data_IF_171603175258
#
_entry.id   IF_171603175258
#
_cell.length_a   1.000
_cell.length_b   1.000
_cell.length_c   1.000
_cell.angle_alpha   90.00
_cell.angle_beta   90.00
_cell.angle_gamma   90.00
#
_symmetry.space_group_name_H-M   'P 1'
#
loop_
_entity.id
_entity.type
_entity.pdbx_description
1 polymer ?
2 non-polymer ?
3 non-polymer ?
4 non-polymer ?
5 water ?
#
# COMPACT_ATOMS: atom_id res chain seq x y z
N UNK A 7 -7.42 -6.71 -26.94
CA UNK A 7 -5.98 -7.02 -26.77
C UNK A 7 -5.58 -7.05 -25.29
N UNK A 8 -4.65 -7.94 -24.96
CA UNK A 8 -4.03 -7.98 -23.63
C UNK A 8 -3.31 -6.64 -23.35
N UNK A 9 -3.15 -6.30 -22.05
CA UNK A 9 -2.55 -5.00 -21.76
C UNK A 9 -1.07 -4.90 -22.13
N UNK A 10 -0.62 -3.70 -22.50
CA UNK A 10 0.80 -3.43 -22.63
C UNK A 10 1.30 -3.09 -21.23
N UNK A 11 1.91 -4.07 -20.57
CA UNK A 11 2.41 -3.87 -19.21
C UNK A 11 3.58 -2.89 -19.11
N UNK A 12 4.19 -2.56 -20.24
CA UNK A 12 5.24 -1.54 -20.28
C UNK A 12 4.70 -0.14 -19.96
N UNK A 13 3.39 0.03 -20.05
CA UNK A 13 2.74 1.31 -19.70
C UNK A 13 2.73 1.51 -18.18
N UNK A 14 2.93 0.42 -17.44
CA UNK A 14 2.79 0.47 -15.97
C UNK A 14 1.34 0.36 -15.54
N UNK A 15 1.07 0.69 -14.28
CA UNK A 15 -0.29 0.68 -13.75
C UNK A 15 -1.04 1.85 -14.38
N UNK A 16 -2.15 1.56 -15.05
CA UNK A 16 -2.89 2.59 -15.80
C UNK A 16 -3.97 3.23 -14.93
N UNK A 17 -3.79 4.52 -14.67
CA UNK A 17 -4.75 5.31 -13.89
C UNK A 17 -5.60 6.09 -14.89
N UNK A 18 -6.87 5.74 -14.96
CA UNK A 18 -7.75 6.27 -16.01
C UNK A 18 -8.19 7.70 -15.78
N UNK A 19 -8.51 8.41 -16.87
CA UNK A 19 -9.03 9.77 -16.80
C UNK A 19 -10.20 9.96 -15.84
N UNK A 20 -11.06 8.94 -15.73
CA UNK A 20 -12.24 9.05 -14.86
C UNK A 20 -12.02 8.52 -13.43
N UNK A 21 -10.77 8.18 -13.09
CA UNK A 21 -10.39 7.80 -11.73
C UNK A 21 -10.72 8.93 -10.73
N UNK A 22 -11.64 8.68 -9.77
CA UNK A 22 -11.95 9.71 -8.76
C UNK A 22 -10.88 9.86 -7.65
N UNK A 23 -9.98 8.89 -7.56
CA UNK A 23 -8.93 8.93 -6.56
C UNK A 23 -9.45 8.48 -5.21
N UNK A 24 -8.62 8.66 -4.19
CA UNK A 24 -9.01 8.32 -2.83
C UNK A 24 -9.19 9.56 -1.98
N UNK A 25 -10.14 9.46 -1.04
CA UNK A 25 -10.49 10.58 -0.22
C UNK A 25 -9.44 10.77 0.87
N UNK A 26 -8.87 11.98 0.95
CA UNK A 26 -7.81 12.26 1.93
C UNK A 26 -8.23 11.96 3.36
N UNK A 27 -9.52 12.09 3.66
CA UNK A 27 -9.99 11.91 5.03
C UNK A 27 -9.85 10.45 5.52
N UNK A 28 -9.54 9.54 4.60
CA UNK A 28 -9.46 8.11 4.95
C UNK A 28 -7.99 7.66 5.12
N UNK A 29 -7.08 8.60 4.93
CA UNK A 29 -5.64 8.30 5.00
C UNK A 29 -4.92 9.32 5.89
N UNK A 30 -3.62 9.13 6.15
CA UNK A 30 -2.88 10.16 6.88
C UNK A 30 -2.05 10.94 5.87
N UNK A 31 -1.71 12.17 6.24
CA UNK A 31 -0.98 13.09 5.36
C UNK A 31 -0.44 14.20 6.25
N UNK A 32 0.52 15.00 5.75
CA UNK A 32 1.09 16.05 6.59
C UNK A 32 0.01 17.05 6.96
N UNK A 33 -0.15 17.28 8.26
CA UNK A 33 -1.30 18.08 8.71
C UNK A 33 -1.21 19.56 8.27
N UNK A 34 0.01 20.03 7.99
CA UNK A 34 0.16 21.36 7.42
C UNK A 34 -0.46 21.53 6.02
N UNK A 35 -0.80 20.43 5.36
CA UNK A 35 -1.49 20.49 4.06
C UNK A 35 -2.99 20.24 4.14
N UNK A 36 -3.53 20.20 5.35
CA UNK A 36 -4.97 20.08 5.52
C UNK A 36 -5.65 21.23 4.76
N UNK A 37 -6.59 20.89 3.88
CA UNK A 37 -7.34 21.91 3.14
C UNK A 37 -6.69 22.34 1.82
N UNK A 38 -5.51 21.79 1.53
CA UNK A 38 -4.69 22.19 0.37
C UNK A 38 -4.65 21.16 -0.77
N UNK A 39 -5.21 19.98 -0.50
CA UNK A 39 -5.18 18.88 -1.47
C UNK A 39 -6.59 18.44 -1.84
N UNK A 40 -6.77 18.06 -3.10
CA UNK A 40 -8.09 17.69 -3.60
C UNK A 40 -8.35 16.23 -3.32
N UNK A 41 -7.42 15.36 -3.72
CA UNK A 41 -7.57 13.93 -3.46
C UNK A 41 -6.25 13.20 -3.63
N UNK A 42 -6.23 11.96 -3.15
CA UNK A 42 -5.07 11.09 -3.35
C UNK A 42 -5.20 10.39 -4.72
N UNK A 43 -4.19 10.58 -5.57
CA UNK A 43 -4.16 9.93 -6.88
C UNK A 43 -3.58 8.54 -6.72
N UNK A 44 -2.47 8.45 -6.00
CA UNK A 44 -1.78 7.15 -5.81
C UNK A 44 -1.24 7.08 -4.38
N UNK A 45 -1.84 6.21 -3.55
CA UNK A 45 -1.40 6.08 -2.16
C UNK A 45 0.06 5.63 -2.09
N UNK A 46 0.75 6.10 -1.06
CA UNK A 46 2.14 5.74 -0.81
C UNK A 46 2.37 4.23 -0.95
N UNK A 47 1.52 3.44 -0.29
CA UNK A 47 1.71 1.99 -0.28
C UNK A 47 1.66 1.34 -1.65
N UNK A 48 0.78 1.83 -2.53
CA UNK A 48 0.69 1.24 -3.87
C UNK A 48 1.96 1.61 -4.65
N UNK A 49 2.51 2.80 -4.37
CA UNK A 49 3.77 3.18 -4.99
C UNK A 49 4.84 2.17 -4.60
N UNK A 50 4.95 1.88 -3.31
CA UNK A 50 5.95 0.91 -2.82
C UNK A 50 5.74 -0.50 -3.41
N UNK A 51 4.49 -0.96 -3.44
CA UNK A 51 4.17 -2.26 -4.06
C UNK A 51 4.60 -2.28 -5.54
N UNK A 52 4.33 -1.19 -6.25
CA UNK A 52 4.72 -1.14 -7.67
C UNK A 52 6.25 -1.15 -7.83
N UNK A 53 6.93 -0.41 -6.95
CA UNK A 53 8.40 -0.36 -7.00
C UNK A 53 9.01 -1.74 -6.76
N UNK A 54 8.39 -2.54 -5.90
CA UNK A 54 8.83 -3.92 -5.70
C UNK A 54 8.89 -4.68 -7.03
N UNK A 55 7.87 -4.52 -7.86
CA UNK A 55 7.81 -5.19 -9.14
C UNK A 55 8.86 -4.61 -10.10
N UNK A 56 8.96 -3.28 -10.17
CA UNK A 56 9.99 -2.65 -11.00
C UNK A 56 11.40 -3.13 -10.64
N UNK A 57 11.68 -3.23 -9.33
CA UNK A 57 13.00 -3.64 -8.88
C UNK A 57 13.31 -5.05 -9.40
N UNK A 58 12.32 -5.94 -9.31
CA UNK A 58 12.45 -7.31 -9.79
C UNK A 58 12.71 -7.30 -11.30
N UNK A 59 11.95 -6.48 -12.04
CA UNK A 59 12.14 -6.35 -13.51
C UNK A 59 13.54 -5.83 -13.87
N UNK A 60 14.00 -4.82 -13.14
CA UNK A 60 15.32 -4.25 -13.39
C UNK A 60 16.41 -5.29 -13.11
N UNK A 61 16.28 -6.02 -12.02
CA UNK A 61 17.26 -7.05 -11.69
C UNK A 61 17.31 -8.12 -12.80
N UNK A 62 16.16 -8.49 -13.33
CA UNK A 62 16.08 -9.44 -14.45
C UNK A 62 16.82 -8.93 -15.68
N UNK A 63 16.64 -7.65 -15.99
CA UNK A 63 17.13 -7.09 -17.22
C UNK A 63 18.61 -6.72 -17.14
N UNK A 64 19.01 -6.07 -16.05
CA UNK A 64 20.38 -5.52 -15.96
C UNK A 64 21.17 -5.90 -14.71
N UNK A 65 20.64 -6.82 -13.92
CA UNK A 65 21.34 -7.29 -12.71
C UNK A 65 22.60 -8.09 -13.01
N UNK A 66 22.82 -8.42 -14.27
CA UNK A 66 23.95 -9.29 -14.66
C UNK A 66 25.30 -8.59 -14.52
N UNK A 67 25.30 -7.26 -14.39
CA UNK A 67 26.53 -6.50 -14.24
C UNK A 67 26.28 -5.33 -13.27
N UNK A 68 27.34 -4.60 -12.95
CA UNK A 68 27.22 -3.47 -12.03
C UNK A 68 26.23 -2.44 -12.57
N UNK A 69 25.51 -1.77 -11.67
CA UNK A 69 24.54 -0.75 -12.08
C UNK A 69 24.98 0.60 -11.52
N UNK A 70 25.00 1.60 -12.38
CA UNK A 70 25.27 2.97 -11.94
C UNK A 70 23.94 3.72 -11.92
N UNK A 71 23.46 4.01 -10.72
CA UNK A 71 22.15 4.64 -10.55
C UNK A 71 22.36 6.14 -10.62
N UNK A 72 21.59 6.81 -11.48
CA UNK A 72 21.72 8.26 -11.62
C UNK A 72 20.37 8.89 -11.27
N UNK A 73 20.31 9.46 -10.07
CA UNK A 73 19.08 10.07 -9.54
C UNK A 73 18.89 11.47 -10.10
N UNK A 74 17.72 11.75 -10.69
CA UNK A 74 17.42 13.10 -11.17
C UNK A 74 16.72 13.91 -10.04
N UNK A 75 17.53 14.67 -9.32
CA UNK A 75 17.07 15.52 -8.21
C UNK A 75 16.22 16.71 -8.76
N UNK A 76 15.34 17.29 -7.92
CA UNK A 76 15.04 16.79 -6.57
C UNK A 76 13.91 15.78 -6.57
N UNK A 77 13.02 15.87 -7.55
CA UNK A 77 11.79 15.07 -7.58
C UNK A 77 12.01 13.57 -7.63
N UNK A 78 13.16 13.13 -8.16
CA UNK A 78 13.44 11.70 -8.24
C UNK A 78 13.89 11.05 -6.94
N UNK A 79 14.14 11.84 -5.89
CA UNK A 79 14.91 11.31 -4.72
C UNK A 79 14.19 10.18 -3.99
N UNK A 80 12.87 10.31 -3.82
CA UNK A 80 12.13 9.29 -3.05
C UNK A 80 11.99 8.00 -3.82
N UNK A 81 11.57 8.12 -5.09
CA UNK A 81 11.47 6.96 -5.98
C UNK A 81 12.81 6.22 -6.08
N UNK A 83 15.37 6.52 -3.73
CA UNK A 83 15.72 5.88 -2.42
C UNK A 83 15.00 4.55 -2.29
N UNK A 84 13.70 4.53 -2.61
CA UNK A 84 12.91 3.32 -2.42
C UNK A 84 13.26 2.21 -3.42
N UNK A 85 13.53 2.60 -4.66
CA UNK A 85 13.88 1.64 -5.70
C UNK A 85 15.21 0.98 -5.33
N UNK A 86 16.18 1.80 -4.91
CA UNK A 86 17.50 1.31 -4.44
C UNK A 86 17.32 0.37 -3.24
N UNK A 87 16.46 0.72 -2.29
CA UNK A 87 16.21 -0.17 -1.15
C UNK A 87 15.69 -1.52 -1.60
N UNK A 88 14.78 -1.51 -2.57
CA UNK A 88 14.23 -2.80 -3.06
C UNK A 88 15.30 -3.63 -3.79
N UNK A 89 16.11 -2.96 -4.61
CA UNK A 89 17.25 -3.62 -5.26
C UNK A 89 18.22 -4.19 -4.22
N UNK A 90 18.48 -3.42 -3.16
CA UNK A 90 19.37 -3.85 -2.09
C UNK A 90 18.78 -5.09 -1.40
N UNK A 91 17.47 -5.04 -1.14
CA UNK A 91 16.77 -6.14 -0.50
C UNK A 91 16.98 -7.44 -1.29
N UNK A 92 16.81 -7.38 -2.62
CA UNK A 92 17.16 -8.53 -3.49
C UNK A 92 18.63 -8.96 -3.42
N UNK A 93 19.56 -8.00 -3.50
CA UNK A 93 20.99 -8.31 -3.49
C UNK A 93 21.45 -8.98 -2.18
N UNK A 94 20.68 -8.80 -1.11
CA UNK A 94 21.08 -9.46 0.12
C UNK A 94 20.26 -10.71 0.50
N UNK A 95 18.98 -10.77 0.12
CA UNK A 95 18.10 -11.85 0.59
C UNK A 95 17.75 -12.94 -0.41
N UNK A 96 18.06 -12.70 -1.68
CA UNK A 96 17.87 -13.70 -2.71
C UNK A 96 19.21 -14.29 -3.14
N UNK A 97 19.16 -14.95 -4.30
CA UNK A 97 20.25 -15.67 -4.93
C UNK A 97 20.91 -14.79 -5.99
N UNK A 98 20.29 -13.64 -6.23
CA UNK A 98 20.65 -12.72 -7.30
C UNK A 98 21.21 -11.44 -6.70
N UNK A 99 22.42 -11.06 -7.04
CA UNK A 99 22.95 -9.82 -6.48
C UNK A 99 23.47 -8.86 -7.52
N UNK A 100 23.43 -7.56 -7.23
CA UNK A 100 24.03 -6.58 -8.14
C UNK A 100 24.75 -5.49 -7.35
N UNK A 101 25.97 -5.17 -7.77
CA UNK A 101 26.72 -4.07 -7.18
C UNK A 101 26.15 -2.78 -7.74
N UNK A 102 25.81 -1.84 -6.87
CA UNK A 102 25.28 -0.55 -7.30
C UNK A 102 26.17 0.58 -6.81
N UNK A 103 26.35 1.56 -7.67
CA UNK A 103 26.94 2.85 -7.28
C UNK A 103 25.83 3.85 -7.50
N UNK A 104 25.91 4.99 -6.82
CA UNK A 104 24.84 5.98 -6.97
C UNK A 104 25.42 7.35 -7.25
N UNK A 105 24.70 8.13 -8.05
CA UNK A 105 25.08 9.52 -8.29
C UNK A 105 23.82 10.34 -8.44
N UNK A 106 23.99 11.65 -8.48
CA UNK A 106 22.86 12.56 -8.37
C UNK A 106 23.10 13.73 -9.27
N UNK A 107 22.11 14.08 -10.07
CA UNK A 107 22.22 15.26 -10.94
C UNK A 107 20.96 16.11 -10.86
N UNK A 108 21.11 17.40 -11.19
CA UNK A 108 19.97 18.31 -11.34
C UNK A 108 19.99 18.84 -12.77
N UNK A 109 18.81 19.03 -13.36
CA UNK A 109 18.75 19.49 -14.75
C UNK A 109 18.34 20.95 -14.82
N UNK A 110 18.97 21.72 -15.70
CA UNK A 110 18.69 23.15 -15.87
C UNK A 110 18.26 23.43 -17.31
N UNK A 121 20.30 22.00 -22.46
CA UNK A 121 20.18 21.50 -21.09
C UNK A 121 21.53 21.37 -20.41
N UNK A 122 21.65 21.95 -19.22
CA UNK A 122 22.84 21.77 -18.40
C UNK A 122 22.56 20.71 -17.35
N UNK A 123 23.57 19.88 -17.09
CA UNK A 123 23.54 18.94 -15.98
C UNK A 123 24.35 19.54 -14.84
N UNK A 124 23.69 19.71 -13.69
CA UNK A 124 24.29 20.34 -12.53
C UNK A 124 24.66 19.29 -11.48
N UNK A 125 25.88 19.38 -10.96
CA UNK A 125 26.36 18.44 -9.97
C UNK A 125 26.69 17.12 -10.62
N UNK A 126 26.73 16.06 -9.82
CA UNK A 126 27.08 14.73 -10.33
C UNK A 126 28.58 14.57 -10.40
N UNK A 127 29.00 13.32 -10.57
CA UNK A 127 30.39 13.02 -10.78
C UNK A 127 30.81 13.50 -12.17
N UNK A 128 32.10 13.39 -12.45
CA UNK A 128 32.59 13.51 -13.81
C UNK A 128 31.94 12.36 -14.57
N UNK A 129 31.12 12.70 -15.55
CA UNK A 129 30.33 11.68 -16.23
C UNK A 129 31.13 10.82 -17.23
N UNK A 130 32.43 11.14 -17.38
CA UNK A 130 33.33 10.25 -18.11
C UNK A 130 33.45 8.91 -17.39
N UNK A 131 33.18 8.91 -16.09
CA UNK A 131 33.14 7.66 -15.32
C UNK A 131 32.00 6.74 -15.75
N UNK A 132 31.06 7.25 -16.55
CA UNK A 132 29.97 6.44 -17.09
C UNK A 132 30.37 5.60 -18.30
N UNK A 133 31.51 5.92 -18.91
CA UNK A 133 31.95 5.21 -20.12
C UNK A 133 31.98 3.70 -19.91
N UNK A 134 31.29 2.98 -20.79
CA UNK A 134 31.26 1.53 -20.76
C UNK A 134 30.45 0.91 -19.63
N UNK A 135 29.69 1.71 -18.90
CA UNK A 135 28.91 1.23 -17.76
C UNK A 135 27.43 1.14 -18.09
N UNK A 136 26.68 0.43 -17.25
CA UNK A 136 25.23 0.31 -17.42
C UNK A 136 24.58 1.33 -16.49
N UNK A 137 23.91 2.30 -17.09
CA UNK A 137 23.39 3.45 -16.35
C UNK A 137 21.88 3.33 -16.19
N UNK A 138 21.39 3.50 -14.95
CA UNK A 138 19.96 3.50 -14.68
C UNK A 138 19.57 4.90 -14.20
N UNK A 139 18.89 5.64 -15.06
CA UNK A 139 18.44 7.00 -14.75
C UNK A 139 17.13 6.84 -13.98
N UNK A 140 16.96 7.60 -12.90
CA UNK A 140 15.76 7.46 -12.07
C UNK A 140 15.11 8.84 -11.97
N UNK A 141 13.91 8.93 -12.55
CA UNK A 141 13.22 10.21 -12.75
C UNK A 141 11.82 10.17 -12.13
N UNK A 142 11.27 11.34 -11.81
CA UNK A 142 9.94 11.37 -11.16
C UNK A 142 8.77 11.19 -12.11
N UNK A 143 8.70 12.03 -13.14
CA UNK A 143 7.53 12.05 -14.03
C UNK A 143 7.92 12.55 -15.42
N UNK A 144 7.39 11.84 -16.42
CA UNK A 144 7.53 12.23 -17.81
C UNK A 144 6.23 12.92 -18.22
N UNK A 145 6.36 14.16 -18.69
CA UNK A 145 5.20 14.91 -19.21
C UNK A 145 5.23 14.88 -20.73
N UNK A 146 5.91 15.84 -21.34
CA UNK A 146 6.09 15.87 -22.81
C UNK A 146 7.16 14.87 -23.28
N UNK A 147 8.04 14.48 -22.36
CA UNK A 147 9.19 13.65 -22.68
C UNK A 147 10.41 14.42 -23.16
N UNK A 148 10.29 15.74 -23.32
CA UNK A 148 11.42 16.56 -23.75
C UNK A 148 12.65 16.48 -22.84
N UNK A 149 12.42 16.47 -21.52
CA UNK A 149 13.50 16.43 -20.55
C UNK A 149 14.30 15.14 -20.67
N UNK A 150 13.60 14.01 -20.70
CA UNK A 150 14.27 12.72 -20.81
C UNK A 150 15.00 12.55 -22.14
N UNK A 151 14.38 13.04 -23.22
CA UNK A 151 15.05 12.95 -24.54
C UNK A 151 16.37 13.71 -24.54
N UNK A 152 16.35 14.92 -23.96
CA UNK A 152 17.52 15.79 -23.86
C UNK A 152 18.59 15.19 -22.95
N UNK A 153 18.15 14.65 -21.81
CA UNK A 153 19.07 14.02 -20.88
C UNK A 153 19.79 12.83 -21.53
N UNK A 154 19.04 11.96 -22.20
CA UNK A 154 19.63 10.80 -22.88
C UNK A 154 20.67 11.24 -23.91
N UNK A 155 20.31 12.25 -24.69
CA UNK A 155 21.25 12.82 -25.68
C UNK A 155 22.53 13.34 -25.05
N UNK A 156 22.44 13.93 -23.87
CA UNK A 156 23.61 14.42 -23.15
C UNK A 156 24.46 13.26 -22.59
N UNK A 157 23.80 12.29 -21.96
CA UNK A 157 24.52 11.16 -21.33
C UNK A 157 25.17 10.26 -22.39
N UNK A 158 24.50 10.09 -23.53
CA UNK A 158 25.00 9.22 -24.61
C UNK A 158 26.38 9.63 -25.12
N UNK A 159 26.71 10.91 -24.96
CA UNK A 159 27.98 11.46 -25.44
C UNK A 159 29.20 10.97 -24.64
N UNK A 160 28.94 10.40 -23.46
CA UNK A 160 29.98 9.79 -22.63
C UNK A 160 30.17 8.29 -22.90
N UNK A 161 29.41 7.76 -23.86
CA UNK A 161 29.50 6.37 -24.32
C UNK A 161 29.35 5.32 -23.22
N UNK A 162 28.24 5.39 -22.45
CA UNK A 162 27.99 4.29 -21.52
C UNK A 162 27.66 3.05 -22.33
N UNK A 163 27.74 1.88 -21.71
CA UNK A 163 27.39 0.64 -22.41
C UNK A 163 25.90 0.57 -22.75
N UNK A 164 25.07 1.05 -21.82
CA UNK A 164 23.63 1.15 -22.05
C UNK A 164 23.04 2.13 -21.05
N UNK A 165 21.89 2.68 -21.40
CA UNK A 165 21.15 3.57 -20.50
C UNK A 165 19.71 3.08 -20.44
N UNK A 166 19.22 2.90 -19.23
CA UNK A 166 17.83 2.58 -18.99
C UNK A 166 17.24 3.75 -18.21
N UNK A 167 15.96 4.04 -18.45
CA UNK A 167 15.29 5.11 -17.75
C UNK A 167 14.10 4.52 -17.01
N UNK A 168 14.08 4.75 -15.71
CA UNK A 168 12.93 4.42 -14.85
C UNK A 168 12.26 5.75 -14.52
N UNK A 169 10.96 5.86 -14.80
CA UNK A 169 10.22 7.06 -14.38
C UNK A 169 9.05 6.59 -13.53
N UNK A 170 8.83 7.22 -12.39
CA UNK A 170 7.74 6.72 -11.55
C UNK A 170 6.41 6.87 -12.25
N UNK A 171 6.24 8.01 -12.92
CA UNK A 171 4.97 8.36 -13.56
C UNK A 171 5.23 8.77 -15.01
N UNK A 172 4.24 8.48 -15.86
CA UNK A 172 4.27 8.90 -17.26
C UNK A 172 2.87 9.42 -17.56
N UNK A 173 2.76 10.64 -18.05
CA UNK A 173 1.43 11.20 -18.37
C UNK A 173 0.94 10.72 -19.73
N UNK A 174 -0.34 10.42 -19.80
CA UNK A 174 -0.99 10.10 -21.06
C UNK A 174 -1.36 11.44 -21.73
N UNK A 175 -0.72 11.76 -22.84
CA UNK A 175 -1.06 13.01 -23.58
C UNK A 175 -1.71 12.71 -24.94
N UNK A 177 -0.35 14.27 -27.67
CA UNK A 177 0.87 14.23 -28.48
C UNK A 177 1.20 12.81 -28.94
N UNK A 178 2.01 12.71 -29.98
CA UNK A 178 2.45 11.41 -30.54
C UNK A 178 3.97 11.21 -30.41
N UNK A 179 4.67 12.27 -30.01
CA UNK A 179 6.12 12.25 -29.88
C UNK A 179 6.56 12.13 -28.41
N UNK A 180 5.89 11.27 -27.66
CA UNK A 180 6.19 11.09 -26.24
C UNK A 180 7.48 10.32 -25.99
N UNK A 181 7.81 10.13 -24.71
CA UNK A 181 8.95 9.31 -24.35
C UNK A 181 8.47 8.11 -23.55
N UNK A 182 8.89 6.92 -23.97
CA UNK A 182 8.52 5.69 -23.26
C UNK A 182 9.70 5.19 -22.42
N UNK A 183 9.60 5.35 -21.10
CA UNK A 183 10.70 4.85 -20.26
C UNK A 183 10.80 3.33 -20.33
N UNK A 184 11.99 2.82 -20.02
CA UNK A 184 12.16 1.39 -19.92
C UNK A 184 11.37 0.78 -18.77
N UNK A 185 11.23 1.53 -17.68
CA UNK A 185 10.50 1.07 -16.50
C UNK A 185 9.59 2.21 -16.12
N UNK A 186 8.29 1.96 -16.16
CA UNK A 186 7.31 3.01 -15.81
C UNK A 186 6.44 2.50 -14.68
N UNK A 187 6.32 3.27 -13.59
CA UNK A 187 5.48 2.85 -12.47
C UNK A 187 4.00 2.92 -12.82
N UNK A 188 3.54 4.13 -13.16
CA UNK A 188 2.12 4.42 -13.34
C UNK A 188 1.93 5.32 -14.53
N UNK A 189 0.90 5.05 -15.33
CA UNK A 189 0.54 5.94 -16.42
C UNK A 189 -0.65 6.75 -15.93
N UNK A 190 -0.47 8.06 -15.81
CA UNK A 190 -1.48 8.91 -15.16
C UNK A 190 -2.15 9.84 -16.18
N UNK A 191 -3.32 10.37 -15.82
CA UNK A 191 -3.95 11.40 -16.67
C UNK A 191 -3.05 12.62 -16.81
N UNK A 192 -3.31 13.43 -17.82
CA UNK A 192 -2.48 14.60 -18.08
C UNK A 192 -2.84 15.73 -17.14
N UNK A 193 -2.43 15.61 -15.88
CA UNK A 193 -2.71 16.63 -14.89
C UNK A 193 -1.46 16.84 -14.06
N UNK A 194 -1.51 17.76 -13.10
CA UNK A 194 -0.33 18.15 -12.34
C UNK A 194 -0.35 17.41 -11.01
N UNK A 195 0.80 16.83 -10.65
CA UNK A 195 0.87 16.01 -9.42
C UNK A 195 1.99 16.45 -8.49
N UNK A 196 1.78 16.22 -7.20
CA UNK A 196 2.76 16.51 -6.15
C UNK A 196 2.79 15.33 -5.18
N UNK A 197 3.77 15.33 -4.29
CA UNK A 197 3.89 14.31 -3.24
C UNK A 197 4.98 13.32 -3.62
N UNK A 198 5.41 12.54 -2.63
CA UNK A 198 6.44 11.52 -2.85
C UNK A 198 7.64 12.18 -3.55
N UNK A 199 8.05 13.32 -2.99
CA UNK A 199 9.19 14.15 -3.42
C UNK A 199 8.87 15.13 -4.54
N UNK A 200 7.73 14.94 -5.21
CA UNK A 200 7.35 15.86 -6.30
C UNK A 200 6.76 17.12 -5.70
N UNK A 201 7.10 18.28 -6.26
CA UNK A 201 6.77 19.57 -5.62
C UNK A 201 5.84 20.48 -6.44
N UNK A 202 5.27 21.44 -5.71
CA UNK A 202 4.72 22.67 -6.28
C UNK A 202 5.42 23.80 -5.55
N UNK A 203 6.26 24.54 -6.26
CA UNK A 203 7.04 25.63 -5.67
C UNK A 203 7.76 25.22 -4.38
N UNK A 204 8.36 24.03 -4.43
CA UNK A 204 9.16 23.43 -3.34
C UNK A 204 8.36 22.83 -2.19
N UNK A 205 7.04 23.04 -2.21
CA UNK A 205 6.15 22.45 -1.22
C UNK A 205 5.70 21.07 -1.66
N UNK A 206 5.19 20.29 -0.70
CA UNK A 206 4.61 18.95 -0.94
C UNK A 206 5.63 17.83 -1.18
N UNK A 207 6.92 18.12 -1.12
CA UNK A 207 7.89 17.02 -1.26
C UNK A 207 7.79 16.04 -0.09
N UNK A 208 7.30 16.53 1.05
CA UNK A 208 7.18 15.75 2.29
C UNK A 208 5.86 15.01 2.43
N UNK A 209 5.00 15.17 1.42
CA UNK A 209 3.76 14.44 1.36
C UNK A 209 4.05 13.00 0.92
N UNK A 210 3.41 12.03 1.58
CA UNK A 210 3.65 10.60 1.37
C UNK A 210 2.98 9.99 0.12
N UNK A 211 1.81 10.52 -0.22
CA UNK A 211 1.00 10.02 -1.32
C UNK A 211 1.14 10.95 -2.51
N UNK A 212 0.95 10.42 -3.70
CA UNK A 212 0.89 11.32 -4.86
C UNK A 212 -0.54 11.89 -4.95
N UNK A 213 -0.62 13.21 -4.97
CA UNK A 213 -1.92 13.91 -4.86
C UNK A 213 -2.11 14.98 -5.93
N UNK A 214 -3.39 15.35 -6.08
CA UNK A 214 -3.79 16.47 -6.94
C UNK A 214 -4.12 17.58 -5.96
N UNK A 215 -3.48 18.73 -6.16
CA UNK A 215 -3.72 19.87 -5.28
C UNK A 215 -5.06 20.53 -5.63
N UNK A 216 -5.66 21.19 -4.65
CA UNK A 216 -6.92 21.88 -4.93
C UNK A 216 -6.65 23.34 -5.26
N UNK A 217 -7.70 24.07 -5.62
CA UNK A 217 -7.49 25.47 -5.96
C UNK A 217 -6.94 26.32 -4.81
N UNK A 218 -7.35 26.01 -3.59
CA UNK A 218 -6.85 26.72 -2.41
C UNK A 218 -5.33 26.56 -2.29
N UNK A 219 -4.85 25.32 -2.45
CA UNK A 219 -3.42 25.03 -2.39
C UNK A 219 -2.65 25.73 -3.51
N UNK A 220 -3.23 25.76 -4.70
CA UNK A 220 -2.59 26.39 -5.84
C UNK A 220 -2.30 27.85 -5.52
N UNK A 221 -3.27 28.53 -4.91
CA UNK A 221 -3.06 29.95 -4.56
C UNK A 221 -2.20 30.14 -3.33
N UNK A 222 -2.39 29.29 -2.31
CA UNK A 222 -1.66 29.42 -1.05
C UNK A 222 -0.15 29.35 -1.24
N UNK A 223 0.29 28.45 -2.13
CA UNK A 223 1.71 28.18 -2.32
C UNK A 223 2.26 28.81 -3.61
N UNK A 224 1.50 29.73 -4.19
CA UNK A 224 1.89 30.38 -5.44
C UNK A 224 3.08 31.31 -5.25
N UNK A 225 4.00 31.32 -6.23
CA UNK A 225 5.09 32.31 -6.27
C UNK A 225 4.89 33.36 -7.37
N UNK B 9 -18.06 10.97 2.54
CA UNK B 9 -19.34 11.28 3.18
C UNK B 9 -19.53 10.53 4.50
N UNK B 10 -20.08 9.32 4.49
CA UNK B 10 -20.10 8.49 5.69
C UNK B 10 -18.77 7.77 5.84
N UNK B 11 -17.82 8.41 6.51
CA UNK B 11 -16.46 7.88 6.63
C UNK B 11 -16.38 6.64 7.51
N UNK B 12 -17.47 6.34 8.24
CA UNK B 12 -17.53 5.15 9.08
C UNK B 12 -17.54 3.87 8.28
N UNK B 13 -17.83 4.00 6.98
CA UNK B 13 -17.84 2.86 6.06
C UNK B 13 -16.42 2.46 5.66
N UNK B 14 -15.46 3.36 5.88
CA UNK B 14 -14.09 3.16 5.42
C UNK B 14 -13.92 3.41 3.93
N UNK B 15 -12.82 2.90 3.37
CA UNK B 15 -12.57 3.09 1.94
C UNK B 15 -13.54 2.25 1.11
N UNK B 16 -14.35 2.93 0.31
CA UNK B 16 -15.38 2.22 -0.46
C UNK B 16 -14.85 1.69 -1.78
N UNK B 17 -14.82 0.37 -1.88
CA UNK B 17 -14.46 -0.33 -3.12
C UNK B 17 -15.76 -0.71 -3.83
N UNK B 18 -15.99 -0.13 -5.01
CA UNK B 18 -17.27 -0.26 -5.71
C UNK B 18 -17.41 -1.59 -6.46
N UNK B 19 -18.66 -1.98 -6.70
CA UNK B 19 -18.99 -3.23 -7.40
C UNK B 19 -18.34 -3.36 -8.78
N UNK B 20 -18.18 -2.23 -9.46
CA UNK B 20 -17.53 -2.26 -10.79
C UNK B 20 -16.04 -1.97 -10.71
N UNK B 21 -15.48 -2.05 -9.50
CA UNK B 21 -14.03 -1.96 -9.32
C UNK B 21 -13.36 -3.09 -10.09
N UNK B 22 -12.48 -2.74 -11.05
CA UNK B 22 -11.82 -3.81 -11.81
C UNK B 22 -10.59 -4.39 -11.09
N UNK B 23 -10.19 -3.74 -10.00
CA UNK B 23 -9.00 -4.15 -9.25
C UNK B 23 -7.72 -3.86 -10.00
N UNK B 24 -6.63 -4.43 -9.49
CA UNK B 24 -5.31 -4.24 -10.08
C UNK B 24 -4.83 -5.53 -10.68
N UNK B 25 -4.08 -5.41 -11.76
CA UNK B 25 -3.60 -6.57 -12.50
C UNK B 25 -2.39 -7.16 -11.79
N UNK B 26 -2.49 -8.45 -11.43
CA UNK B 26 -1.40 -9.17 -10.75
C UNK B 26 -0.03 -9.05 -11.45
N UNK B 27 -0.06 -8.95 -12.78
CA UNK B 27 1.15 -8.87 -13.59
C UNK B 27 1.98 -7.58 -13.36
N UNK B 28 1.36 -6.58 -12.74
CA UNK B 28 2.06 -5.32 -12.42
C UNK B 28 2.63 -5.27 -10.99
N UNK B 29 2.39 -6.32 -10.21
CA UNK B 29 2.84 -6.36 -8.82
C UNK B 29 3.65 -7.63 -8.52
N UNK B 30 4.17 -7.75 -7.32
CA UNK B 30 4.81 -9.02 -6.92
C UNK B 30 3.83 -9.78 -6.04
N UNK B 31 3.92 -11.11 -6.11
CA UNK B 31 3.10 -11.99 -5.29
C UNK B 31 3.69 -13.40 -5.22
N UNK B 32 3.21 -14.26 -4.29
CA UNK B 32 3.80 -15.59 -4.07
C UNK B 32 3.81 -16.40 -5.36
N UNK B 33 4.99 -16.86 -5.78
CA UNK B 33 5.09 -17.55 -7.06
C UNK B 33 4.25 -18.82 -7.12
N UNK B 34 4.08 -19.46 -5.95
CA UNK B 34 3.28 -20.67 -5.86
C UNK B 34 1.78 -20.44 -6.09
N UNK B 35 1.36 -19.17 -6.17
CA UNK B 35 -0.05 -18.88 -6.44
C UNK B 35 -0.30 -18.29 -7.83
N UNK B 36 0.75 -18.19 -8.63
CA UNK B 36 0.60 -17.78 -10.01
C UNK B 36 -0.44 -18.68 -10.68
N UNK B 37 -1.44 -18.08 -11.30
CA UNK B 37 -2.45 -18.89 -11.95
C UNK B 37 -3.65 -19.26 -11.09
N UNK B 38 -3.57 -19.00 -9.77
CA UNK B 38 -4.70 -19.25 -8.87
C UNK B 38 -5.57 -18.01 -8.63
N UNK B 39 -5.00 -16.84 -8.90
CA UNK B 39 -5.67 -15.59 -8.57
C UNK B 39 -6.17 -14.85 -9.81
N UNK B 40 -7.35 -14.26 -9.68
CA UNK B 40 -7.94 -13.54 -10.80
C UNK B 40 -7.38 -12.13 -10.88
N UNK B 41 -7.41 -11.41 -9.75
CA UNK B 41 -6.89 -10.03 -9.71
C UNK B 41 -6.69 -9.58 -8.26
N UNK B 42 -5.99 -8.46 -8.10
CA UNK B 42 -5.77 -7.86 -6.79
C UNK B 42 -6.95 -6.94 -6.49
N UNK B 43 -7.68 -7.22 -5.41
CA UNK B 43 -8.76 -6.33 -4.99
C UNK B 43 -8.18 -5.13 -4.24
N UNK B 44 -7.28 -5.39 -3.31
CA UNK B 44 -6.68 -4.33 -2.49
C UNK B 44 -5.20 -4.63 -2.30
N UNK B 45 -4.31 -3.80 -2.89
CA UNK B 45 -2.87 -4.01 -2.71
C UNK B 45 -2.44 -3.87 -1.26
N UNK B 46 -1.43 -4.65 -0.89
CA UNK B 46 -0.84 -4.62 0.43
C UNK B 46 -0.60 -3.19 0.91
N UNK B 47 0.00 -2.37 0.05
CA UNK B 47 0.38 -1.02 0.45
C UNK B 47 -0.79 -0.11 0.83
N UNK B 48 -1.89 -0.20 0.10
CA UNK B 48 -3.06 0.61 0.50
C UNK B 48 -3.65 0.14 1.83
N UNK B 49 -3.56 -1.16 2.10
CA UNK B 49 -3.97 -1.69 3.41
C UNK B 49 -3.13 -1.04 4.51
N UNK B 50 -1.81 -1.00 4.34
CA UNK B 50 -0.95 -0.37 5.34
C UNK B 50 -1.29 1.11 5.53
N UNK B 51 -1.48 1.83 4.42
CA UNK B 51 -1.83 3.27 4.46
C UNK B 51 -3.13 3.50 5.24
N UNK B 52 -4.10 2.62 4.99
CA UNK B 52 -5.41 2.73 5.64
C UNK B 52 -5.29 2.42 7.13
N UNK B 53 -4.52 1.38 7.46
CA UNK B 53 -4.26 1.04 8.87
C UNK B 53 -3.63 2.21 9.63
N UNK B 54 -2.75 2.96 8.97
CA UNK B 54 -2.14 4.13 9.58
C UNK B 54 -3.21 5.10 10.09
N UNK B 55 -4.21 5.37 9.26
CA UNK B 55 -5.30 6.25 9.63
C UNK B 55 -6.21 5.62 10.70
N UNK B 56 -6.52 4.32 10.57
CA UNK B 56 -7.33 3.67 11.64
C UNK B 56 -6.65 3.81 13.00
N UNK B 57 -5.34 3.59 13.04
CA UNK B 57 -4.60 3.71 14.30
C UNK B 57 -4.73 5.12 14.88
N UNK B 58 -4.59 6.13 14.02
CA UNK B 58 -4.70 7.51 14.45
C UNK B 58 -6.11 7.77 15.02
N UNK B 59 -7.12 7.22 14.34
CA UNK B 59 -8.54 7.38 14.74
C UNK B 59 -8.79 6.74 16.11
N UNK B 60 -8.27 5.52 16.26
CA UNK B 60 -8.37 4.80 17.52
C UNK B 60 -7.67 5.55 18.66
N UNK B 61 -6.48 6.09 18.39
CA UNK B 61 -5.75 6.85 19.40
C UNK B 61 -6.51 8.12 19.83
N UNK B 62 -7.20 8.75 18.88
CA UNK B 62 -8.04 9.92 19.18
C UNK B 62 -9.14 9.53 20.16
N UNK B 63 -9.76 8.38 19.92
CA UNK B 63 -10.90 7.95 20.74
C UNK B 63 -10.54 7.38 22.10
N UNK B 64 -9.44 6.62 22.18
CA UNK B 64 -9.12 5.90 23.44
C UNK B 64 -7.70 6.10 24.01
N UNK B 65 -6.98 7.08 23.48
CA UNK B 65 -5.67 7.47 24.03
C UNK B 65 -5.66 7.78 25.52
N UNK B 66 -4.49 7.62 26.13
CA UNK B 66 -4.25 7.82 27.57
C UNK B 66 -5.02 6.86 28.47
N UNK B 67 -5.29 5.68 27.93
CA UNK B 67 -6.03 4.65 28.65
C UNK B 67 -5.37 3.30 28.38
N UNK B 68 -5.84 2.27 29.08
CA UNK B 68 -5.31 0.93 28.89
C UNK B 68 -6.29 0.16 28.05
N UNK B 69 -5.78 -0.55 27.06
CA UNK B 69 -6.69 -1.29 26.22
C UNK B 69 -6.24 -2.75 26.11
N UNK B 70 -7.21 -3.65 25.98
CA UNK B 70 -6.91 -5.06 25.77
C UNK B 70 -7.24 -5.33 24.31
N UNK B 71 -6.22 -5.69 23.54
CA UNK B 71 -6.43 -5.93 22.12
C UNK B 71 -6.80 -7.42 22.02
N UNK B 72 -7.94 -7.72 21.41
CA UNK B 72 -8.39 -9.10 21.30
C UNK B 72 -8.39 -9.52 19.83
N UNK B 73 -7.36 -10.28 19.45
CA UNK B 73 -7.17 -10.68 18.06
C UNK B 73 -8.01 -11.91 17.71
N UNK B 74 -8.85 -11.80 16.69
CA UNK B 74 -9.64 -12.93 16.23
C UNK B 74 -8.86 -13.76 15.20
N UNK B 75 -8.25 -14.84 15.68
CA UNK B 75 -7.46 -15.74 14.83
C UNK B 75 -8.36 -16.56 13.90
N UNK B 76 -7.83 -17.08 12.79
CA UNK B 76 -6.46 -16.86 12.32
C UNK B 76 -6.40 -15.63 11.43
N UNK B 77 -7.51 -15.32 10.77
CA UNK B 77 -7.52 -14.34 9.70
C UNK B 77 -7.18 -12.93 10.18
N UNK B 78 -7.45 -12.65 11.46
CA UNK B 78 -7.17 -11.31 11.98
C UNK B 78 -5.71 -11.02 12.28
N UNK B 79 -4.84 -12.04 12.22
CA UNK B 79 -3.50 -11.85 12.83
C UNK B 79 -2.66 -10.74 12.18
N UNK B 80 -2.73 -10.61 10.86
CA UNK B 80 -1.88 -9.67 10.13
C UNK B 80 -2.38 -8.24 10.34
N UNK B 81 -3.69 -8.03 10.15
CA UNK B 81 -4.31 -6.74 10.42
C UNK B 81 -4.01 -6.29 11.85
N UNK B 83 -1.41 -7.48 13.92
CA UNK B 83 0.02 -7.17 14.15
C UNK B 83 0.29 -5.75 13.64
N UNK B 84 -0.21 -5.43 12.45
CA UNK B 84 0.10 -4.14 11.82
C UNK B 84 -0.61 -2.98 12.55
N UNK B 85 -1.87 -3.17 12.91
CA UNK B 85 -2.58 -2.12 13.66
C UNK B 85 -1.88 -1.81 14.98
N UNK B 86 -1.50 -2.86 15.72
CA UNK B 86 -0.73 -2.74 16.95
C UNK B 86 0.62 -2.01 16.72
N UNK B 87 1.33 -2.31 15.62
CA UNK B 87 2.59 -1.61 15.35
C UNK B 87 2.34 -0.12 15.15
N UNK B 88 1.26 0.21 14.48
CA UNK B 88 0.97 1.63 14.24
C UNK B 88 0.59 2.35 15.55
N UNK B 89 -0.21 1.69 16.40
CA UNK B 89 -0.47 2.21 17.77
C UNK B 89 0.79 2.37 18.64
N UNK B 90 1.70 1.40 18.56
CA UNK B 90 2.98 1.47 19.25
C UNK B 90 3.77 2.67 18.75
N UNK B 91 3.73 2.88 17.43
CA UNK B 91 4.48 3.97 16.78
C UNK B 91 4.07 5.32 17.38
N UNK B 92 2.77 5.59 17.38
CA UNK B 92 2.26 6.80 18.02
C UNK B 92 2.66 6.89 19.50
N UNK B 93 2.55 5.78 20.23
CA UNK B 93 2.79 5.78 21.68
C UNK B 93 4.22 6.08 22.11
N UNK B 94 5.18 5.89 21.21
CA UNK B 94 6.54 6.22 21.57
C UNK B 94 7.01 7.53 20.91
N UNK B 95 6.31 7.94 19.85
CA UNK B 95 6.72 9.11 19.04
C UNK B 95 5.80 10.33 19.12
N UNK B 96 4.83 10.29 20.02
CA UNK B 96 3.91 11.40 20.19
C UNK B 96 3.61 11.60 21.68
N UNK B 97 2.84 12.63 22.00
CA UNK B 97 2.44 12.86 23.38
C UNK B 97 1.16 12.13 23.81
N UNK B 98 0.63 11.27 22.94
CA UNK B 98 -0.48 10.36 23.29
C UNK B 98 0.00 8.92 23.23
N UNK B 99 -0.48 8.09 24.16
CA UNK B 99 -0.20 6.66 24.16
C UNK B 99 -1.46 5.85 24.48
N UNK B 100 -1.43 4.57 24.15
CA UNK B 100 -2.32 3.60 24.78
C UNK B 100 -1.41 2.54 25.36
N UNK B 101 -1.70 2.12 26.59
CA UNK B 101 -1.01 1.01 27.19
C UNK B 101 -1.75 -0.26 26.79
N UNK B 102 -1.07 -1.14 26.06
CA UNK B 102 -1.73 -2.28 25.45
C UNK B 102 -1.38 -3.63 26.06
N UNK B 103 -2.41 -4.45 26.26
CA UNK B 103 -2.21 -5.87 26.46
C UNK B 103 -2.82 -6.56 25.25
N UNK B 104 -2.42 -7.81 25.01
CA UNK B 104 -2.96 -8.52 23.85
C UNK B 104 -3.46 -9.90 24.25
N UNK B 105 -4.51 -10.34 23.56
CA UNK B 105 -4.98 -11.71 23.71
C UNK B 105 -5.45 -12.18 22.35
N UNK B 106 -5.65 -13.49 22.26
CA UNK B 106 -5.96 -14.14 20.99
C UNK B 106 -7.08 -15.14 21.22
N UNK B 107 -8.05 -15.14 20.34
CA UNK B 107 -9.12 -16.14 20.40
C UNK B 107 -9.44 -16.69 19.01
N UNK B 108 -9.96 -17.91 18.99
CA UNK B 108 -10.44 -18.51 17.75
C UNK B 108 -11.92 -18.81 17.99
N UNK B 109 -12.74 -18.63 16.96
CA UNK B 109 -14.18 -18.82 17.07
C UNK B 109 -14.62 -20.06 16.30
N UNK B 110 -15.48 -20.85 16.91
CA UNK B 110 -16.07 -21.98 16.19
C UNK B 110 -17.56 -21.93 16.34
N UNK B 111 -18.25 -21.69 15.23
CA UNK B 111 -19.72 -21.55 15.19
C UNK B 111 -20.35 -22.90 14.88
N UNK B 112 -21.41 -23.25 15.60
CA UNK B 112 -22.11 -24.52 15.36
C UNK B 112 -23.58 -24.34 15.69
N UNK B 113 -24.38 -25.38 15.41
CA UNK B 113 -25.81 -25.40 15.77
C UNK B 113 -26.09 -26.47 16.82
N UNK B 114 -26.90 -26.13 17.83
CA UNK B 114 -27.25 -27.09 18.88
C UNK B 114 -28.42 -28.00 18.48
N UNK B 115 -28.93 -28.80 19.42
CA UNK B 115 -29.94 -29.82 19.06
C UNK B 115 -31.29 -29.21 18.67
N UNK B 116 -31.48 -27.92 18.94
CA UNK B 116 -32.71 -27.24 18.48
C UNK B 116 -32.40 -26.18 17.42
N UNK B 117 -31.25 -26.35 16.76
CA UNK B 117 -30.82 -25.54 15.62
C UNK B 117 -30.45 -24.12 15.99
N UNK B 118 -30.15 -23.89 17.26
CA UNK B 118 -29.74 -22.57 17.70
C UNK B 118 -28.24 -22.43 17.43
N UNK B 119 -27.86 -21.31 16.83
CA UNK B 119 -26.47 -20.95 16.63
C UNK B 119 -25.76 -20.77 17.96
N UNK B 120 -24.60 -21.41 18.10
CA UNK B 120 -23.76 -21.23 19.26
C UNK B 120 -22.36 -20.89 18.76
N UNK B 121 -21.55 -20.30 19.63
CA UNK B 121 -20.17 -19.96 19.32
C UNK B 121 -19.31 -20.36 20.48
N UNK B 122 -18.33 -21.20 20.20
CA UNK B 122 -17.31 -21.57 21.17
C UNK B 122 -16.11 -20.60 20.98
N UNK B 123 -15.62 -20.05 22.09
CA UNK B 123 -14.42 -19.21 22.05
C UNK B 123 -13.28 -20.09 22.50
N UNK B 124 -12.28 -20.26 21.63
CA UNK B 124 -11.18 -21.18 21.89
C UNK B 124 -9.90 -20.40 22.17
N UNK B 125 -9.20 -20.79 23.23
CA UNK B 125 -7.98 -20.12 23.58
C UNK B 125 -8.35 -18.84 24.28
N UNK B 126 -7.39 -17.93 24.38
CA UNK B 126 -7.61 -16.69 25.09
C UNK B 126 -7.37 -16.83 26.58
N UNK B 127 -7.25 -15.69 27.26
CA UNK B 127 -7.21 -15.70 28.70
C UNK B 127 -8.61 -16.02 29.23
N UNK B 128 -8.68 -16.27 30.54
CA UNK B 128 -9.93 -16.24 31.26
C UNK B 128 -10.52 -14.88 30.99
N UNK B 129 -11.67 -14.85 30.31
CA UNK B 129 -12.25 -13.58 29.88
C UNK B 129 -12.90 -12.80 31.03
N UNK B 130 -12.91 -13.38 32.23
CA UNK B 130 -13.33 -12.63 33.42
C UNK B 130 -12.33 -11.50 33.67
N UNK B 131 -11.11 -11.67 33.18
CA UNK B 131 -10.09 -10.62 33.25
C UNK B 131 -10.43 -9.37 32.44
N UNK B 132 -11.48 -9.45 31.62
CA UNK B 132 -11.94 -8.30 30.84
C UNK B 132 -12.87 -7.37 31.62
N UNK B 133 -13.35 -7.84 32.78
CA UNK B 133 -14.25 -7.03 33.62
C UNK B 133 -13.65 -5.64 33.82
N UNK B 134 -14.42 -4.60 33.54
CA UNK B 134 -13.97 -3.22 33.73
C UNK B 134 -12.87 -2.72 32.81
N UNK B 135 -12.49 -3.53 31.83
CA UNK B 135 -11.44 -3.15 30.88
C UNK B 135 -11.99 -2.55 29.57
N UNK B 136 -11.11 -1.90 28.82
CA UNK B 136 -11.47 -1.40 27.49
C UNK B 136 -10.94 -2.41 26.49
N UNK B 137 -11.86 -2.95 25.69
CA UNK B 137 -11.53 -4.06 24.79
C UNK B 137 -11.62 -3.60 23.34
N UNK B 138 -10.55 -3.86 22.58
CA UNK B 138 -10.55 -3.61 21.15
C UNK B 138 -10.51 -4.96 20.42
N UNK B 139 -11.63 -5.39 19.85
CA UNK B 139 -11.64 -6.62 19.02
C UNK B 139 -11.08 -6.30 17.64
N UNK B 140 -10.18 -7.16 17.16
CA UNK B 140 -9.59 -6.99 15.83
C UNK B 140 -9.89 -8.21 14.97
N UNK B 141 -10.62 -7.97 13.89
CA UNK B 141 -11.19 -9.01 13.01
C UNK B 141 -10.83 -8.78 11.55
N UNK B 142 -10.84 -9.84 10.75
CA UNK B 142 -10.46 -9.74 9.34
C UNK B 142 -11.58 -9.15 8.47
N UNK B 143 -12.74 -9.78 8.51
CA UNK B 143 -13.80 -9.41 7.58
C UNK B 143 -15.17 -9.68 8.18
N UNK B 144 -16.06 -8.71 8.00
CA UNK B 144 -17.46 -8.89 8.38
C UNK B 144 -18.24 -9.21 7.11
N UNK B 145 -18.96 -10.34 7.14
CA UNK B 145 -19.80 -10.78 6.03
C UNK B 145 -21.24 -10.50 6.37
N UNK B 146 -21.93 -11.50 6.94
CA UNK B 146 -23.29 -11.32 7.45
C UNK B 146 -23.34 -10.53 8.76
N UNK B 147 -22.21 -10.51 9.48
CA UNK B 147 -22.18 -9.83 10.77
C UNK B 147 -22.51 -10.74 11.94
N UNK B 148 -22.90 -11.99 11.68
CA UNK B 148 -23.34 -12.88 12.75
C UNK B 148 -22.21 -13.20 13.71
N UNK B 149 -21.01 -13.37 13.17
CA UNK B 149 -19.86 -13.72 14.01
C UNK B 149 -19.57 -12.60 15.01
N UNK B 150 -19.54 -11.37 14.53
CA UNK B 150 -19.22 -10.26 15.42
C UNK B 150 -20.33 -10.02 16.44
N UNK B 151 -21.60 -10.21 16.02
CA UNK B 151 -22.71 -10.05 16.97
C UNK B 151 -22.61 -11.09 18.11
N UNK B 152 -22.27 -12.32 17.76
CA UNK B 152 -22.10 -13.39 18.74
C UNK B 152 -20.93 -13.10 19.69
N UNK B 153 -19.79 -12.73 19.10
CA UNK B 153 -18.62 -12.41 19.92
C UNK B 153 -18.90 -11.28 20.91
N UNK B 154 -19.51 -10.20 20.42
CA UNK B 154 -19.84 -9.04 21.24
C UNK B 154 -20.65 -9.43 22.47
N UNK B 155 -21.69 -10.24 22.27
CA UNK B 155 -22.55 -10.63 23.38
C UNK B 155 -21.85 -11.58 24.35
N UNK B 156 -20.90 -12.35 23.84
CA UNK B 156 -20.09 -13.20 24.66
C UNK B 156 -19.16 -12.36 25.56
N UNK B 157 -18.49 -11.38 24.96
CA UNK B 157 -17.59 -10.52 25.73
C UNK B 157 -18.37 -9.63 26.72
N UNK B 158 -19.51 -9.10 26.29
CA UNK B 158 -20.33 -8.18 27.08
C UNK B 158 -20.76 -8.75 28.45
N UNK B 159 -20.88 -10.07 28.54
CA UNK B 159 -21.33 -10.69 29.79
C UNK B 159 -20.28 -10.64 30.89
N UNK B 160 -19.03 -10.36 30.53
CA UNK B 160 -17.96 -10.22 31.52
C UNK B 160 -17.83 -8.78 32.05
N UNK B 161 -18.71 -7.90 31.58
CA UNK B 161 -18.82 -6.51 32.02
C UNK B 161 -17.56 -5.66 31.76
N UNK B 162 -17.07 -5.63 30.50
CA UNK B 162 -15.98 -4.70 30.19
C UNK B 162 -16.48 -3.26 30.27
N UNK B 163 -15.55 -2.33 30.47
CA UNK B 163 -15.88 -0.92 30.49
C UNK B 163 -16.40 -0.48 29.12
N UNK B 164 -15.74 -0.94 28.07
CA UNK B 164 -16.17 -0.64 26.71
C UNK B 164 -15.66 -1.72 25.77
N UNK B 165 -16.36 -1.89 24.66
CA UNK B 165 -15.89 -2.77 23.59
C UNK B 165 -15.94 -1.97 22.29
N UNK B 166 -14.84 -1.99 21.55
CA UNK B 166 -14.78 -1.43 20.20
C UNK B 166 -14.40 -2.56 19.24
N UNK B 167 -14.91 -2.52 18.01
CA UNK B 167 -14.56 -3.53 17.00
C UNK B 167 -13.89 -2.87 15.80
N UNK B 168 -12.68 -3.36 15.47
CA UNK B 168 -12.02 -2.99 14.23
C UNK B 168 -12.07 -4.21 13.28
N UNK B 169 -12.57 -3.99 12.07
CA UNK B 169 -12.57 -5.03 11.04
C UNK B 169 -11.85 -4.49 9.81
N UNK B 170 -10.91 -5.26 9.26
CA UNK B 170 -10.22 -4.77 8.05
C UNK B 170 -11.20 -4.53 6.90
N UNK B 171 -12.09 -5.49 6.67
CA UNK B 171 -13.01 -5.44 5.53
C UNK B 171 -14.42 -5.59 6.05
N UNK B 172 -15.35 -4.91 5.38
CA UNK B 172 -16.77 -5.09 5.65
C UNK B 172 -17.46 -5.29 4.29
N UNK B 173 -18.22 -6.38 4.12
CA UNK B 173 -18.91 -6.61 2.84
C UNK B 173 -20.22 -5.82 2.76
N UNK B 174 -20.49 -5.26 1.58
CA UNK B 174 -21.83 -4.79 1.22
C UNK B 174 -22.72 -5.98 0.93
N UNK B 175 -23.87 -6.05 1.60
CA UNK B 175 -24.84 -7.13 1.35
C UNK B 175 -26.16 -6.51 0.90
N UNK B 180 -27.07 -6.60 9.33
CA UNK B 180 -25.66 -6.23 9.11
C UNK B 180 -25.00 -5.71 10.38
N UNK B 181 -23.68 -5.89 10.47
CA UNK B 181 -22.91 -5.35 11.61
C UNK B 181 -21.95 -4.25 11.16
N UNK B 182 -21.98 -3.13 11.87
CA UNK B 182 -21.07 -2.02 11.61
C UNK B 182 -19.97 -1.92 12.66
N UNK B 183 -18.72 -2.22 12.27
CA UNK B 183 -17.65 -2.08 13.26
C UNK B 183 -17.40 -0.60 13.57
N UNK B 184 -16.81 -0.33 14.72
CA UNK B 184 -16.38 1.02 15.09
C UNK B 184 -15.30 1.52 14.14
N UNK B 185 -14.42 0.60 13.71
CA UNK B 185 -13.32 0.97 12.83
C UNK B 185 -13.31 0.00 11.68
N UNK B 186 -13.53 0.50 10.46
CA UNK B 186 -13.57 -0.36 9.27
C UNK B 186 -12.54 0.09 8.24
N UNK B 187 -11.67 -0.81 7.79
CA UNK B 187 -10.69 -0.42 6.78
C UNK B 187 -11.31 -0.10 5.44
N UNK B 188 -12.00 -1.09 4.86
CA UNK B 188 -12.51 -1.03 3.50
C UNK B 188 -13.88 -1.63 3.47
N UNK B 189 -14.76 -1.04 2.65
CA UNK B 189 -16.06 -1.61 2.39
C UNK B 189 -16.00 -2.23 1.00
N UNK B 190 -16.19 -3.54 0.92
CA UNK B 190 -15.90 -4.27 -0.31
C UNK B 190 -17.15 -4.87 -0.93
N UNK B 191 -17.10 -5.22 -2.23
CA UNK B 191 -18.21 -5.97 -2.82
C UNK B 191 -18.40 -7.30 -2.10
N UNK B 192 -19.58 -7.88 -2.26
CA UNK B 192 -19.87 -9.19 -1.66
C UNK B 192 -19.19 -10.30 -2.43
N UNK B 193 -17.88 -10.46 -2.19
CA UNK B 193 -17.08 -11.45 -2.90
C UNK B 193 -16.27 -12.19 -1.88
N UNK B 194 -15.88 -13.42 -2.19
CA UNK B 194 -14.98 -14.14 -1.31
C UNK B 194 -13.56 -13.65 -1.58
N UNK B 195 -12.86 -13.25 -0.52
CA UNK B 195 -11.49 -12.74 -0.68
C UNK B 195 -10.48 -13.47 0.18
N UNK B 196 -9.22 -13.40 -0.25
CA UNK B 196 -8.09 -14.05 0.45
C UNK B 196 -6.90 -13.12 0.44
N UNK B 197 -5.88 -13.47 1.23
CA UNK B 197 -4.62 -12.70 1.28
C UNK B 197 -4.60 -11.84 2.53
N UNK B 198 -3.41 -11.33 2.85
CA UNK B 198 -3.20 -10.56 4.09
C UNK B 198 -3.77 -11.34 5.30
N UNK B 199 -3.42 -12.64 5.34
CA UNK B 199 -3.79 -13.63 6.37
C UNK B 199 -5.14 -14.28 6.17
N UNK B 200 -5.97 -13.71 5.29
CA UNK B 200 -7.29 -14.30 5.00
C UNK B 200 -7.11 -15.52 4.09
N UNK B 201 -7.85 -16.60 4.37
CA UNK B 201 -7.59 -17.89 3.70
C UNK B 201 -8.76 -18.40 2.84
N UNK B 202 -8.42 -19.36 1.98
CA UNK B 202 -9.40 -20.28 1.39
C UNK B 202 -8.90 -21.66 1.79
N UNK B 203 -9.64 -22.36 2.65
CA UNK B 203 -9.23 -23.68 3.10
C UNK B 203 -7.77 -23.74 3.58
N UNK B 204 -7.39 -22.70 4.33
CA UNK B 204 -6.05 -22.51 4.95
C UNK B 204 -4.94 -22.07 4.00
N UNK B 205 -5.24 -22.00 2.70
CA UNK B 205 -4.29 -21.47 1.70
C UNK B 205 -4.42 -19.96 1.57
N UNK B 206 -3.39 -19.34 0.99
CA UNK B 206 -3.36 -17.90 0.64
C UNK B 206 -3.17 -16.95 1.84
N UNK B 207 -2.94 -17.47 3.05
CA UNK B 207 -2.71 -16.55 4.16
C UNK B 207 -1.39 -15.82 3.97
N UNK B 208 -0.47 -16.44 3.20
CA UNK B 208 0.90 -15.93 2.96
C UNK B 208 0.94 -15.03 1.73
N UNK B 209 -0.23 -14.80 1.12
CA UNK B 209 -0.37 -13.83 0.04
C UNK B 209 -0.44 -12.43 0.65
N UNK B 210 0.30 -11.51 0.00
CA UNK B 210 0.52 -10.15 0.48
C UNK B 210 -0.65 -9.19 0.25
N UNK B 211 -1.31 -9.33 -0.91
CA UNK B 211 -2.38 -8.48 -1.40
C UNK B 211 -3.70 -9.19 -1.15
N UNK B 212 -4.78 -8.44 -0.92
CA UNK B 212 -6.11 -9.05 -0.89
C UNK B 212 -6.61 -9.28 -2.32
N UNK B 213 -6.89 -10.54 -2.63
CA UNK B 213 -7.22 -10.96 -3.99
C UNK B 213 -8.52 -11.76 -4.07
N UNK B 214 -9.00 -11.90 -5.31
CA UNK B 214 -10.10 -12.83 -5.65
C UNK B 214 -9.50 -14.01 -6.41
N UNK B 215 -9.87 -15.23 -6.02
CA UNK B 215 -9.29 -16.41 -6.67
C UNK B 215 -10.10 -16.81 -7.90
N UNK B 216 -9.46 -17.47 -8.85
CA UNK B 216 -10.15 -17.90 -10.05
C UNK B 216 -10.69 -19.33 -9.90
N UNK B 217 -11.31 -19.86 -10.95
CA UNK B 217 -11.94 -21.16 -10.85
C UNK B 217 -10.92 -22.27 -10.65
N UNK B 218 -9.74 -22.10 -11.24
CA UNK B 218 -8.66 -23.06 -11.07
C UNK B 218 -8.23 -23.10 -9.60
N UNK B 219 -8.02 -21.93 -9.02
CA UNK B 219 -7.69 -21.85 -7.59
C UNK B 219 -8.79 -22.41 -6.68
N UNK B 220 -10.05 -22.11 -7.01
CA UNK B 220 -11.18 -22.65 -6.26
C UNK B 220 -11.19 -24.19 -6.24
N UNK B 221 -10.93 -24.80 -7.39
CA UNK B 221 -10.93 -26.25 -7.52
C UNK B 221 -9.69 -26.87 -6.88
N UNK B 222 -8.55 -26.29 -7.18
CA UNK B 222 -7.26 -26.84 -6.72
C UNK B 222 -7.21 -26.96 -5.20
N UNK B 223 -7.77 -25.98 -4.48
CA UNK B 223 -7.63 -25.94 -3.01
C UNK B 223 -8.93 -26.29 -2.29
N UNK B 224 -9.85 -26.94 -3.01
CA UNK B 224 -11.16 -27.30 -2.47
C UNK B 224 -11.06 -28.39 -1.40
N UNK B 225 -12.00 -28.36 -0.47
CA UNK B 225 -12.24 -29.47 0.45
C UNK B 225 -13.70 -29.91 0.33
#
# INVERSE_FOLDING_TARGET
MAGSSEEAPDYGRGVVIMDDWPGYDLNLFTYPQHYYGDLEYVLIPHGIIVDRIERLAKDIMKDIGYSDIMVLCVLKGGYKFXADLVEHLKNISRNSDRFVSMKVDFIRLKSYRNDQSMGEMQIIGGDDLSTLAGKNVLIVEDVVGTGRTMKALLSNIEKYKPNMIKVASLLVKRTSRSDGFRPDYAGFEIPNLFVVGYALDYNEYFRDLNHICVINEHGKEKYRV
MAGSSEEAPDYGRGVVIMDDWPGYDLNLFTYPQHYYGDLEYVLIPHGIIVDRIERLAKDIMKDIGYSDIMVLCVLKGGYKFXADLVEHLKNISRNSDRFVSMKVDFIRLKSYRNDQSMGEMQIIGGDDLSTLAGKNVLIVEDVVGTGRTMKALLSNIEKYKPNMIKVASLLVKRTSRSDGFRPDYAGFEIPNLFVVGYALDYNEYFRDLNHICVINEHGKEKYRV
#
